data_IF_565807390586
#
_entry.id   IF_565807390586
#
_cell.length_a   1.000
_cell.length_b   1.000
_cell.length_c   1.000
_cell.angle_alpha   90.00
_cell.angle_beta   90.00
_cell.angle_gamma   90.00
#
_symmetry.space_group_name_H-M   'P 1'
#
loop_
_entity.id
_entity.type
_entity.pdbx_description
1 polymer ?
#
# COMPACT_ATOMS: atom_id res chain seq x y z
N UNK A 1 -7.48 -6.03 44.63
CA UNK A 1 -7.06 -5.42 43.67
C UNK A 1 -6.02 -6.20 42.75
N UNK A 2 -6.99 -7.33 42.06
CA UNK A 2 -5.97 -8.03 41.52
C UNK A 2 -5.37 -7.95 40.21
N UNK A 3 -4.11 -7.57 39.81
CA UNK A 3 -3.04 -7.02 38.62
C UNK A 3 -3.27 -8.39 37.99
N UNK A 4 -4.61 -8.19 37.08
CA UNK A 4 -4.60 -9.24 35.35
C UNK A 4 -3.23 -9.10 35.23
N UNK A 5 -2.19 -9.97 34.85
CA UNK A 5 -0.82 -10.39 34.03
C UNK A 5 -1.36 -10.07 32.85
N UNK A 6 -1.08 -8.89 32.28
CA UNK A 6 -0.78 -9.43 30.61
C UNK A 6 -0.43 -10.26 30.22
N UNK A 7 -1.06 -11.32 29.30
CA UNK A 7 -0.14 -12.90 28.70
C UNK A 7 1.05 -12.30 28.12
N UNK A 8 2.08 -12.66 28.72
CA UNK A 8 3.46 -12.81 28.07
C UNK A 8 3.57 -13.63 26.74
N UNK A 9 3.78 -12.36 25.75
CA UNK A 9 3.86 -13.07 24.45
C UNK A 9 5.00 -14.04 24.07
N UNK A 10 4.52 -15.37 23.53
CA UNK A 10 4.95 -16.48 23.33
C UNK A 10 6.46 -16.12 22.63
N UNK A 11 7.51 -16.88 22.69
CA UNK A 11 8.76 -16.37 22.12
C UNK A 11 8.53 -16.84 20.53
N UNK A 12 8.81 -16.30 19.57
CA UNK A 12 9.26 -16.78 18.28
C UNK A 12 10.86 -16.87 17.84
N UNK A 13 10.33 -18.17 16.71
CA UNK A 13 11.98 -17.99 16.02
C UNK A 13 11.89 -17.47 14.80
N UNK A 14 12.65 -16.82 13.84
CA UNK A 14 13.06 -16.39 12.67
C UNK A 14 12.97 -17.62 11.91
N UNK A 15 12.64 -17.77 10.46
CA UNK A 15 12.48 -18.82 9.27
C UNK A 15 13.27 -18.75 8.38
N UNK A 16 13.35 -19.38 7.57
CA UNK A 16 14.21 -19.30 6.14
C UNK A 16 13.54 -17.89 5.07
N UNK A 17 12.02 -17.83 5.67
CA UNK A 17 11.70 -16.43 4.46
C UNK A 17 11.42 -15.60 5.53
N UNK A 18 12.23 -15.42 6.84
CA UNK A 18 11.43 -14.10 7.97
C UNK A 18 12.20 -12.96 6.95
N UNK A 19 13.56 -13.11 6.53
CA UNK A 19 14.30 -12.35 6.08
C UNK A 19 13.78 -11.84 4.69
N UNK A 20 13.57 -12.85 4.04
CA UNK A 20 13.65 -12.70 2.91
C UNK A 20 11.91 -11.62 2.22
N UNK A 21 10.89 -12.14 3.32
CA UNK A 21 9.70 -11.50 2.90
C UNK A 21 9.87 -10.12 3.36
N UNK A 22 11.05 -9.59 4.29
CA UNK A 22 11.28 -8.60 5.09
C UNK A 22 12.02 -7.70 4.03
N UNK A 23 13.02 -7.95 3.51
CA UNK A 23 13.67 -7.37 2.29
C UNK A 23 13.02 -7.24 1.16
N UNK A 24 11.80 -8.25 0.96
CA UNK A 24 11.42 -8.23 -0.29
C UNK A 24 9.78 -6.73 -0.23
N UNK A 25 9.37 -6.84 0.82
CA UNK A 25 8.41 -5.62 1.31
C UNK A 25 9.35 -4.40 2.19
N UNK A 26 10.37 -4.31 1.86
CA UNK A 26 11.30 -3.24 2.17
C UNK A 26 11.33 -2.58 0.63
N UNK A 27 11.64 -3.59 -0.24
CA UNK A 27 11.84 -3.31 -1.61
C UNK A 27 10.25 -2.72 -2.30
N UNK A 28 9.97 -3.46 -2.33
CA UNK A 28 8.77 -2.89 -3.11
C UNK A 28 8.05 -1.90 -2.31
N UNK A 29 8.03 -1.65 -1.14
CA UNK A 29 7.58 -0.45 -0.10
C UNK A 29 8.86 0.53 -0.83
N UNK A 30 9.66 1.09 -1.11
CA UNK A 30 10.45 1.56 -1.93
C UNK A 30 10.05 2.15 -3.21
N UNK A 31 9.78 1.16 -4.14
CA UNK A 31 8.98 1.73 -5.63
C UNK A 31 7.60 1.76 -5.26
N UNK A 32 6.93 1.44 -4.45
CA UNK A 32 5.63 2.24 -4.05
C UNK A 32 5.50 3.53 -3.75
N UNK A 33 6.48 3.96 -2.83
CA UNK A 33 6.30 5.10 -2.58
C UNK A 33 7.10 5.98 -3.75
N UNK A 34 7.94 5.46 -4.44
CA UNK A 34 8.15 6.70 -5.71
C UNK A 34 7.40 6.66 -6.33
N UNK A 35 6.90 5.27 -6.85
CA UNK A 35 5.95 5.00 -8.09
C UNK A 35 4.65 5.77 -7.75
N UNK A 36 4.04 6.21 -6.44
CA UNK A 36 2.77 6.69 -5.84
C UNK A 36 3.76 8.49 -5.89
N UNK A 37 4.07 8.85 -5.41
CA UNK A 37 4.86 10.48 -6.08
C UNK A 37 4.91 10.64 -7.44
N UNK A 38 5.50 9.93 -7.96
CA UNK A 38 5.14 10.50 -9.78
C UNK A 38 3.89 10.49 -9.99
N UNK A 39 3.26 9.40 -9.92
CA UNK A 39 1.25 9.25 -9.97
C UNK A 39 0.90 10.65 -9.31
N UNK A 40 1.12 11.04 -8.06
CA UNK A 40 0.48 11.98 -7.56
C UNK A 40 1.10 13.68 -7.78
N UNK A 41 2.45 13.37 -8.02
CA UNK A 41 2.75 15.08 -8.43
C UNK A 41 3.17 15.26 -9.84
N UNK A 42 3.54 14.38 -10.39
CA UNK A 42 3.83 14.10 -11.77
C UNK A 42 2.54 13.75 -13.15
N UNK A 43 1.99 12.71 -12.84
CA UNK A 43 0.70 12.30 -13.72
C UNK A 43 -0.34 13.06 -13.68
N UNK A 44 -0.82 13.07 -12.05
CA UNK A 44 -2.38 13.55 -11.89
C UNK A 44 -2.09 15.43 -11.38
N UNK A 45 -2.71 16.17 -12.57
CA UNK A 45 -2.59 17.29 -12.48
C UNK A 45 -4.10 17.94 -12.35
N UNK A 46 -3.95 19.57 -12.26
CA UNK A 46 -5.07 19.93 -12.50
C UNK A 46 -5.97 19.94 -13.93
N UNK A 47 -5.53 19.59 -15.17
CA UNK A 47 -5.64 19.65 -16.26
C UNK A 47 -6.51 17.97 -16.72
N UNK A 48 -5.59 16.78 -15.95
CA UNK A 48 -5.57 15.69 -16.04
C UNK A 48 -7.47 15.69 -15.52
N UNK A 49 -7.56 16.17 -14.08
CA UNK A 49 -8.52 16.06 -13.16
C UNK A 49 -9.63 16.45 -13.90
N UNK A 50 -9.57 17.99 -14.40
CA UNK A 50 -10.48 18.62 -15.20
C UNK A 50 -10.99 17.94 -16.22
N UNK A 51 -10.22 17.21 -17.25
CA UNK A 51 -10.30 16.37 -18.13
C UNK A 51 -11.35 14.44 -17.75
N UNK A 52 -11.29 14.14 -16.56
CA UNK A 52 -11.45 13.08 -16.17
C UNK A 52 -13.48 13.43 -15.72
N UNK A 53 -13.12 14.31 -14.68
CA UNK A 53 -14.65 15.45 -14.54
C UNK A 53 -15.67 15.80 -15.89
N UNK A 54 -14.74 15.88 -17.00
CA UNK A 54 -15.49 16.31 -18.11
C UNK A 54 -16.41 15.37 -18.65
N UNK A 55 -14.68 14.25 -18.87
CA UNK A 55 -15.25 12.54 -19.10
C UNK A 55 -16.10 11.91 -18.46
N UNK A 56 -16.46 12.34 -17.11
CA UNK A 56 -17.88 11.76 -15.99
C UNK A 56 -19.16 12.34 -16.27
N UNK A 57 -18.99 13.47 -17.18
CA UNK A 57 -20.09 14.47 -17.34
C UNK A 57 -20.53 15.65 -16.69
N UNK A 58 -19.50 15.91 -15.82
CA UNK A 58 -19.52 17.33 -15.38
C UNK A 58 -19.25 18.72 -16.82
N UNK A 59 -20.25 19.61 -17.14
CA UNK A 59 -19.59 20.97 -18.14
C UNK A 59 -18.28 21.16 -17.62
N UNK A 60 -17.77 22.10 -18.99
CA UNK A 60 -15.97 22.34 -18.38
C UNK A 60 -15.95 23.13 -17.41
N UNK A 61 -16.77 24.04 -17.37
CA UNK A 61 -17.51 25.33 -15.83
C UNK A 61 -17.61 24.96 -14.91
N UNK A 62 -17.87 23.79 -14.73
CA UNK A 62 -17.96 23.10 -13.32
C UNK A 62 -16.63 22.28 -13.20
N UNK A 63 -16.37 21.30 -13.90
CA UNK A 63 -15.34 21.48 -13.95
C UNK A 63 -13.92 21.66 -13.34
N UNK A 64 -13.63 22.85 -14.29
CA UNK A 64 -12.79 23.99 -13.91
C UNK A 64 -12.64 24.45 -12.17
N UNK A 65 -13.91 24.71 -11.80
CA UNK A 65 -14.18 25.41 -10.45
C UNK A 65 -14.09 24.40 -9.84
N UNK A 66 -14.28 22.49 -9.77
CA UNK A 66 -14.19 21.95 -8.44
C UNK A 66 -12.76 20.93 -9.19
N UNK A 67 -11.95 21.11 -10.09
CA UNK A 67 -11.12 19.86 -9.87
C UNK A 67 -9.99 20.55 -8.83
N UNK A 68 -9.57 22.20 -8.56
CA UNK A 68 -8.70 22.13 -7.38
C UNK A 68 -9.16 21.47 -6.68
N UNK A 69 -9.95 21.88 -5.57
CA UNK A 69 -10.25 21.13 -4.42
C UNK A 69 -10.59 19.50 -4.15
N UNK A 70 -10.75 18.65 -5.84
CA UNK A 70 -10.42 17.47 -5.88
C UNK A 70 -8.95 16.43 -5.87
N UNK A 71 -8.35 17.23 -6.74
CA UNK A 71 -6.85 17.83 -6.56
C UNK A 71 -6.26 17.71 -5.58
N UNK A 72 -6.79 18.42 -4.75
CA UNK A 72 -6.20 18.85 -3.22
C UNK A 72 -6.45 17.43 -2.13
N UNK A 73 -7.93 17.23 -2.37
CA UNK A 73 -8.09 15.98 -1.73
C UNK A 73 -7.52 14.51 -2.53
N UNK A 74 -7.36 14.01 -3.41
CA UNK A 74 -6.53 13.04 -4.08
C UNK A 74 -4.98 13.20 -3.83
N UNK A 75 -4.39 14.17 -3.79
CA UNK A 75 -3.17 14.92 -2.97
C UNK A 75 -3.10 14.21 -1.68
N UNK A 76 -3.79 14.77 -1.02
CA UNK A 76 -3.33 14.36 0.63
C UNK A 76 -3.52 12.89 0.74
N UNK A 77 -4.63 12.29 0.17
CA UNK A 77 -4.92 10.62 -0.03
C UNK A 77 -3.40 9.86 -0.42
N UNK A 78 -2.92 10.66 -1.64
CA UNK A 78 -1.86 10.34 -1.95
C UNK A 78 -0.26 10.72 -1.36
N UNK A 79 -0.30 11.51 -0.63
CA UNK A 79 0.68 11.58 0.45
C UNK A 79 0.95 10.45 1.84
N UNK A 80 -0.43 10.35 2.21
CA UNK A 80 -0.68 9.48 2.81
C UNK A 80 -0.01 8.06 2.51
N UNK A 81 -0.42 7.54 1.25
CA UNK A 81 0.38 6.57 1.03
C UNK A 81 2.07 6.69 0.79
N UNK A 82 1.90 7.47 0.49
CA UNK A 82 4.02 7.64 -0.13
C UNK A 82 4.76 7.88 1.80
N UNK A 83 3.60 8.29 3.04
CA UNK A 83 4.45 8.41 3.82
C UNK A 83 4.28 6.28 4.55
N UNK A 84 3.04 5.75 4.19
CA UNK A 84 3.11 4.70 4.94
C UNK A 84 3.83 3.61 3.81
N UNK A 85 4.12 3.97 2.44
CA UNK A 85 5.41 2.84 1.95
C UNK A 85 6.90 3.39 2.78
N UNK A 86 6.74 4.47 2.41
CA UNK A 86 8.18 4.98 3.31
C UNK A 86 8.25 4.64 4.53
N UNK A 87 7.66 4.65 5.34
CA UNK A 87 7.74 3.92 6.71
C UNK A 87 7.40 2.09 6.27
N UNK A 88 7.39 1.52 5.36
CA UNK A 88 7.07 -0.36 5.07
C UNK A 88 8.70 -0.55 4.92
N UNK A 89 9.60 0.82 4.61
CA UNK A 89 11.01 0.01 4.37
C UNK A 89 11.70 0.06 5.59
N UNK A 90 11.00 0.11 6.82
CA UNK A 90 11.54 0.05 8.03
C UNK A 90 11.31 -2.04 8.06
N UNK A 91 10.75 -2.38 7.21
CA UNK A 91 10.18 -4.04 7.43
C UNK A 91 11.65 -4.84 7.78
N UNK A 92 12.64 -4.72 7.33
CA UNK A 92 13.75 -5.37 8.19
C UNK A 92 14.46 -5.36 9.66
N UNK A 93 13.57 -4.50 10.20
CA UNK A 93 13.52 -4.12 11.49
C UNK A 93 12.60 -5.34 12.08
N UNK A 94 11.91 -6.05 11.60
CA UNK A 94 10.94 -7.15 11.98
C UNK A 94 9.87 -6.68 13.03
N UNK A 95 9.92 -5.55 12.79
CA UNK A 95 8.72 -5.11 13.54
C UNK A 95 6.80 -5.16 13.52
N UNK A 96 6.05 -6.16 14.46
CA UNK A 96 5.38 -6.38 14.21
C UNK A 96 4.02 -5.18 13.47
N UNK A 97 4.61 -3.44 14.31
CA UNK A 97 3.49 -2.67 13.75
C UNK A 97 3.76 -2.13 11.84
N UNK A 98 4.99 -2.67 12.08
CA UNK A 98 5.46 -2.42 10.43
C UNK A 98 4.67 -3.25 9.34
N UNK A 99 4.50 -4.82 9.94
CA UNK A 99 3.76 -5.52 9.42
C UNK A 99 2.27 -5.14 8.81
N UNK A 100 1.44 -4.72 10.12
CA UNK A 100 0.47 -4.27 9.92
C UNK A 100 0.08 -2.62 9.33
N UNK A 101 1.31 -1.95 9.30
CA UNK A 101 1.04 -1.01 8.12
C UNK A 101 0.82 -1.23 6.75
N UNK A 102 2.48 -2.11 6.54
CA UNK A 102 2.18 -2.39 4.89
C UNK A 102 0.96 -3.10 4.67
N UNK A 103 0.63 -3.83 5.45
CA UNK A 103 -0.97 -4.65 5.11
C UNK A 103 -2.26 -3.68 4.75
N UNK A 104 -1.64 -2.75 5.95
CA UNK A 104 -2.95 -1.84 5.89
C UNK A 104 -3.03 -0.69 4.43
N UNK A 105 -1.44 0.13 4.19
CA UNK A 105 -1.15 0.57 3.02
C UNK A 105 -1.34 -0.30 1.99
N UNK A 106 -1.08 -1.53 1.69
CA UNK A 106 -1.06 -1.99 0.50
C UNK A 106 -2.75 -2.27 0.00
N UNK A 107 -3.21 -2.77 1.08
CA UNK A 107 -4.95 -2.88 1.14
C UNK A 107 -5.57 -1.43 0.26
N UNK A 108 -5.29 -0.16 1.10
CA UNK A 108 -5.63 0.79 0.35
C UNK A 108 -5.25 0.89 -0.97
N UNK A 109 -4.28 0.65 -1.42
CA UNK A 109 -3.71 0.79 -2.96
C UNK A 109 -4.26 -0.34 -3.12
N UNK A 110 -4.58 -1.22 -2.86
CA UNK A 110 -4.95 -2.46 -3.97
C UNK A 110 -6.58 -1.96 -4.06
N UNK A 111 -7.51 -1.64 -3.14
CA UNK A 111 -8.71 -1.37 -3.29
C UNK A 111 -8.80 -0.31 -4.62
N UNK A 112 -7.71 0.60 -4.84
CA UNK A 112 -7.65 1.73 -5.90
C UNK A 112 -8.22 0.93 -7.03
N UNK A 113 -7.72 -0.25 -7.08
CA UNK A 113 -7.46 -0.96 -8.71
C UNK A 113 -9.06 -1.41 -8.66
N UNK A 114 -10.05 -1.62 -7.97
CA UNK A 114 -11.33 -1.27 -8.16
C UNK A 114 -12.28 -0.03 -7.73
N UNK A 115 -12.21 0.55 -7.39
CA UNK A 115 -12.58 1.74 -6.78
C UNK A 115 -12.05 3.00 -7.62
N UNK A 116 -11.27 3.24 -8.74
CA UNK A 116 -10.72 4.09 -9.71
C UNK A 116 -11.57 3.85 -10.55
N UNK A 117 -12.62 5.13 -10.71
CA UNK A 117 -13.32 5.15 -12.11
C UNK A 117 -12.42 4.84 -13.41
N UNK A 118 -13.04 4.02 -14.58
CA UNK A 118 -12.39 3.62 -16.19
C UNK A 118 -12.05 4.61 -16.52
N UNK A 119 -13.32 6.19 -16.21
CA UNK A 119 -12.58 7.53 -17.27
C UNK A 119 -10.88 8.15 -16.53
N UNK A 120 -10.28 7.66 -15.39
CA UNK A 120 -9.13 7.99 -14.80
C UNK A 120 -8.18 7.16 -15.71
N UNK A 121 -8.42 6.40 -15.93
CA UNK A 121 -7.55 5.13 -17.16
C UNK A 121 -7.61 5.83 -18.09
N UNK A 122 -8.56 5.63 -18.82
CA UNK A 122 -9.00 6.33 -20.41
C UNK A 122 -8.14 7.64 -20.45
N UNK A 123 -8.68 8.49 -19.79
CA UNK A 123 -7.92 9.82 -19.18
C UNK A 123 -6.05 9.96 -19.26
N UNK A 124 -5.91 9.30 -19.08
CA UNK A 124 -4.47 8.63 -18.66
C UNK A 124 -3.84 8.54 -19.93
N UNK A 125 -4.57 7.02 -20.33
CA UNK A 125 -3.83 6.87 -22.27
C UNK A 125 -4.18 7.71 -23.07
N UNK A 126 -5.15 8.77 -22.80
CA UNK A 126 -5.52 9.87 -24.32
C UNK A 126 -4.36 11.00 -23.49
N UNK A 127 -3.91 11.52 -22.48
CA UNK A 127 -2.93 12.38 -22.31
C UNK A 127 -1.67 11.91 -22.32
N UNK A 128 -1.21 10.40 -22.06
CA UNK A 128 0.12 10.57 -21.78
C UNK A 128 0.70 9.02 -22.52
N UNK A 129 -0.61 8.36 -23.65
CA UNK A 129 -0.56 7.08 -24.14
C UNK A 129 -0.62 6.11 -22.97
N UNK A 130 -0.13 4.31 -23.66
CA UNK A 130 -0.29 3.77 -23.00
C UNK A 130 0.64 3.35 -21.12
N UNK A 131 1.54 4.81 -21.30
CA UNK A 131 3.19 4.76 -20.29
C UNK A 131 2.17 5.54 -19.44
N UNK A 132 1.31 6.04 -19.26
CA UNK A 132 0.75 6.99 -18.32
C UNK A 132 -0.27 6.01 -17.18
N UNK A 133 -0.31 4.69 -17.49
CA UNK A 133 -0.73 3.51 -16.83
C UNK A 133 0.11 2.91 -15.78
N UNK A 134 1.69 3.10 -16.13
CA UNK A 134 2.71 2.71 -15.23
C UNK A 134 3.03 2.96 -14.04
N UNK A 135 2.67 4.01 -13.75
CA UNK A 135 2.80 4.10 -11.89
C UNK A 135 1.52 3.27 -11.50
N UNK A 136 0.46 3.41 -11.96
CA UNK A 136 -0.96 2.75 -11.23
C UNK A 136 -1.12 1.36 -11.28
N UNK A 137 -0.37 0.80 -12.63
CA UNK A 137 -0.18 -0.86 -12.61
C UNK A 137 1.15 -1.07 -11.72
N UNK A 138 1.93 -0.20 -11.38
CA UNK A 138 3.41 -0.90 -11.11
C UNK A 138 2.98 -0.64 -8.89
N UNK A 139 2.02 0.56 -8.52
CA UNK A 139 1.57 0.34 -7.43
C UNK A 139 0.49 -0.38 -7.16
N UNK A 140 -0.83 0.01 -7.51
CA UNK A 140 -1.82 -0.62 -7.18
C UNK A 140 -1.84 -2.28 -7.67
N UNK A 141 -1.51 -2.72 -8.83
CA UNK A 141 -1.22 -3.81 -9.09
C UNK A 141 0.07 -4.63 -8.12
N UNK A 142 1.07 -3.92 -8.25
CA UNK A 142 2.22 -4.64 -6.90
C UNK A 142 1.75 -4.39 -6.05
N UNK A 143 1.12 -3.66 -5.39
CA UNK A 143 0.66 -3.53 -3.70
C UNK A 143 -0.52 -4.52 -3.42
N UNK A 144 -1.79 -5.45 -4.90
CA UNK A 144 -2.36 -6.16 -4.47
C UNK A 144 -1.46 -7.68 -4.40
N UNK A 145 -0.49 -7.55 -5.42
CA UNK A 145 0.43 -8.87 -5.29
C UNK A 145 1.19 -9.26 -3.96
N UNK A 146 1.52 -7.71 -3.39
CA UNK A 146 2.66 -8.35 -1.94
C UNK A 146 1.78 -8.17 -1.15
N UNK A 147 0.44 -7.54 -0.94
CA UNK A 147 -0.84 -7.69 0.49
C UNK A 147 -1.24 -9.32 -0.06
N UNK A 148 -1.37 -9.96 -1.15
CA UNK A 148 -1.24 -11.75 -0.99
C UNK A 148 -0.52 -12.10 -0.63
N UNK A 149 0.50 -12.06 -0.76
CA UNK A 149 2.08 -12.81 -0.17
C UNK A 149 1.96 -12.80 0.86
N UNK A 150 1.66 -11.68 1.48
CA UNK A 150 2.08 -10.99 2.90
C UNK A 150 0.78 -11.72 3.48
N UNK A 151 -0.61 -12.39 3.35
CA UNK A 151 -1.00 -12.79 3.82
C UNK A 151 -1.34 -13.94 3.82
N UNK A 152 -1.25 -14.58 2.86
CA UNK A 152 -0.84 -16.11 2.59
C UNK A 152 0.20 -16.34 3.39
N UNK A 153 1.42 -15.80 3.85
CA UNK A 153 2.08 -15.98 4.37
C UNK A 153 1.91 -16.00 6.00
N UNK A 154 0.97 -14.65 6.35
CA UNK A 154 0.45 -14.90 7.91
C UNK A 154 -0.31 -15.78 8.22
N UNK A 155 -1.28 -16.13 7.22
CA UNK A 155 -2.49 -17.68 7.08
C UNK A 155 -1.64 -19.09 7.72
N UNK A 156 -0.27 -18.84 6.84
CA UNK A 156 0.91 -20.73 6.89
C UNK A 156 1.24 -20.45 8.84
N UNK A 157 1.87 -19.13 8.75
CA UNK A 157 2.70 -18.84 9.82
C UNK A 157 1.99 -18.46 11.00
N UNK A 158 0.51 -17.87 10.77
CA UNK A 158 -0.13 -17.70 11.76
C UNK A 158 0.44 -16.65 13.00
N UNK A 159 1.75 -15.89 12.41
CA UNK A 159 2.40 -14.73 12.97
C UNK A 159 2.89 -13.41 11.79
N UNK A 160 3.04 -12.28 12.07
CA UNK A 160 4.05 -11.81 11.28
C UNK A 160 5.18 -12.02 11.00
N UNK A 161 5.92 -11.40 10.05
CA UNK A 161 7.01 -12.01 9.03
C UNK A 161 7.58 -13.47 8.66
N UNK A 162 6.64 -13.96 8.76
CA UNK A 162 6.60 -15.57 8.60
C UNK A 162 7.83 -16.27 9.73
N UNK A 163 7.50 -15.70 11.04
CA UNK A 163 7.76 -16.48 12.10
C UNK A 163 7.36 -17.45 12.60
N UNK A 164 8.05 -18.71 13.56
CA UNK A 164 7.68 -19.32 14.27
C UNK A 164 7.23 -18.99 15.52
N UNK A 165 5.94 -20.04 15.95
CA UNK A 165 5.80 -19.96 17.51
C UNK A 165 7.26 -20.92 18.05
N UNK A 166 7.97 -20.59 19.07
CA UNK A 166 8.83 -21.70 19.65
C UNK A 166 7.42 -22.68 20.45
N UNK A 167 7.32 -24.01 20.35
CA UNK A 167 6.67 -24.59 20.81
C UNK A 167 7.53 -24.74 21.78
N UNK A 168 7.00 -24.27 23.69
CA UNK A 168 7.46 -24.87 24.88
C UNK A 168 7.28 -25.74 24.65
N UNK A 169 8.51 -27.38 24.85
CA UNK A 169 8.45 -28.43 25.27
C UNK A 169 9.01 -28.30 26.69
N UNK A 170 8.32 -29.06 27.64
CA UNK A 170 8.65 -29.43 28.51
C UNK A 170 10.36 -28.73 29.24
N UNK A 171 10.45 -29.07 30.09
CA UNK A 171 12.01 -28.82 30.34
C UNK A 171 12.30 -30.41 30.81
N UNK A 172 13.65 -30.89 30.05
CA UNK A 172 14.09 -31.82 30.71
C UNK A 172 13.86 -31.96 32.02
N UNK A 173 13.88 -33.17 32.34
CA UNK A 173 13.24 -33.69 33.28
C UNK A 173 14.43 -34.52 34.45
#
# INVERSE_FOLDING_TARGET
METTSAPKRRPTTDTVWTRRLQVLTAVCSAVFAVGTALQNFAVVDGEMMRHTMEAAGMSGAQAAREAPGFLLGFRAVGCLFIVGNALGVLAPLGRTWVFWLVVAVNAGQAAGVVLIPPEVFHTSVDLYGPVGLLPTAVTDGGALLLLTVLLAFFAIYRTPWARRRTQGGPPPG
#
